data_IF_241148508017
#
_entry.id   IF_241148508017
#
_cell.length_a   1.000
_cell.length_b   1.000
_cell.length_c   1.000
_cell.angle_alpha   90.00
_cell.angle_beta   90.00
_cell.angle_gamma   90.00
#
_symmetry.space_group_name_H-M   'P 1'
#
loop_
_entity.id
_entity.type
_entity.pdbx_description
1 polymer ?
#
# COMPACT_ATOMS: atom_id res chain seq x y z
N UNK A 1 11.77 2.81 30.03
CA UNK A 1 12.41 3.36 28.13
C UNK A 1 11.52 2.86 27.23
N UNK A 2 10.30 2.86 27.40
CA UNK A 2 9.05 2.44 26.71
C UNK A 2 8.65 3.58 26.10
N UNK A 3 8.20 4.74 27.18
CA UNK A 3 7.86 5.80 26.91
C UNK A 3 8.29 6.95 25.72
N UNK A 4 9.50 7.41 25.17
CA UNK A 4 10.35 7.93 24.69
C UNK A 4 9.97 7.72 23.32
N UNK A 5 10.55 6.04 22.80
CA UNK A 5 10.00 5.73 21.54
C UNK A 5 8.84 5.39 20.83
N UNK A 6 8.24 5.11 22.02
CA UNK A 6 6.50 4.70 21.46
C UNK A 6 5.71 6.03 21.41
N UNK A 7 6.15 7.00 22.19
CA UNK A 7 5.18 8.21 21.82
C UNK A 7 5.89 9.22 20.90
N UNK A 8 6.99 9.15 20.98
CA UNK A 8 7.51 9.99 19.61
C UNK A 8 7.23 9.55 18.45
N UNK A 9 7.19 8.06 18.58
CA UNK A 9 6.79 7.33 17.14
C UNK A 9 5.30 7.63 16.82
N UNK A 10 4.18 6.86 17.75
CA UNK A 10 2.79 7.52 17.78
C UNK A 10 3.04 8.66 17.11
N UNK A 11 3.47 10.09 17.86
CA UNK A 11 3.36 11.23 17.32
C UNK A 11 3.93 11.54 15.75
N UNK A 12 5.03 10.97 15.56
CA UNK A 12 5.54 10.56 14.15
C UNK A 12 4.68 10.18 12.91
N UNK A 13 4.00 8.95 13.44
CA UNK A 13 3.33 8.53 12.25
C UNK A 13 2.22 8.99 12.63
N UNK A 14 1.36 9.78 13.45
CA UNK A 14 0.34 10.75 13.42
C UNK A 14 0.11 11.99 12.68
N UNK A 15 1.63 12.65 12.76
CA UNK A 15 2.08 13.34 11.97
C UNK A 15 1.89 13.24 10.28
N UNK A 16 2.74 12.30 10.50
CA UNK A 16 3.14 11.69 8.92
C UNK A 16 1.62 11.60 8.17
N UNK A 17 0.76 10.82 9.18
CA UNK A 17 -0.37 10.30 8.52
C UNK A 17 -1.20 11.48 8.31
N UNK A 18 -0.94 12.53 9.17
CA UNK A 18 -2.61 13.66 8.87
C UNK A 18 -1.69 14.29 7.65
N UNK A 19 -0.36 14.96 7.22
CA UNK A 19 -0.03 15.49 6.11
C UNK A 19 0.09 14.64 5.27
N UNK A 20 0.44 13.15 5.05
CA UNK A 20 0.30 12.69 3.82
C UNK A 20 -1.65 12.23 3.45
N UNK A 21 -1.96 11.75 4.54
CA UNK A 21 -3.60 11.35 4.33
C UNK A 21 -4.16 13.01 3.92
N UNK A 22 -4.12 13.70 4.09
CA UNK A 22 -4.96 14.97 3.60
C UNK A 22 -4.58 15.39 2.54
N UNK A 23 -2.83 15.12 1.96
CA UNK A 23 -2.45 15.51 0.58
C UNK A 23 -3.26 14.79 -0.09
N UNK A 24 -3.34 13.45 0.23
CA UNK A 24 -3.95 12.49 -1.28
C UNK A 24 -5.08 12.11 -0.85
N UNK A 25 -5.97 12.70 -0.26
CA UNK A 25 -7.50 12.79 0.14
C UNK A 25 -7.64 14.13 -0.40
N UNK A 26 -7.08 15.39 -0.57
CA UNK A 26 -7.62 16.23 -1.56
C UNK A 26 -7.32 15.90 -2.46
N UNK A 27 -6.48 15.17 -3.32
CA UNK A 27 -6.10 14.71 -4.95
C UNK A 27 -6.82 13.96 -5.27
N UNK A 28 -7.09 12.91 -4.47
CA UNK A 28 -8.24 11.67 -5.37
C UNK A 28 -9.49 11.43 -4.40
N UNK A 29 -9.95 12.14 -3.17
CA UNK A 29 -11.21 11.60 -2.46
C UNK A 29 -10.69 11.06 -1.25
N UNK A 30 -11.81 11.02 -0.51
CA UNK A 30 -11.84 10.57 0.85
C UNK A 30 -11.78 9.29 0.48
N UNK A 31 -13.02 8.32 -0.14
CA UNK A 31 -13.37 6.87 -0.36
C UNK A 31 -12.30 6.47 -0.44
N UNK A 32 -11.49 6.41 -1.46
CA UNK A 32 -9.79 6.07 -1.92
C UNK A 32 -9.33 5.85 -1.34
N UNK A 33 -8.91 7.46 -0.32
CA UNK A 33 -7.79 6.98 0.58
C UNK A 33 -8.04 6.57 1.69
N UNK A 34 -9.58 6.33 1.96
CA UNK A 34 -9.88 5.39 3.20
C UNK A 34 -9.61 3.75 2.69
N UNK A 35 -10.01 3.91 1.53
CA UNK A 35 -10.18 2.10 1.43
C UNK A 35 -8.77 1.60 1.42
N UNK A 36 -7.69 2.57 0.79
CA UNK A 36 -6.07 2.58 0.58
C UNK A 36 -5.66 1.99 2.09
N UNK A 37 -5.76 3.00 3.00
CA UNK A 37 -5.60 2.86 4.72
C UNK A 37 -6.18 1.43 4.67
N UNK A 38 -7.64 1.47 4.88
CA UNK A 38 -7.92 0.08 5.31
C UNK A 38 -7.32 -1.52 4.81
N UNK A 39 -7.41 -1.65 3.32
CA UNK A 39 -6.50 -2.49 2.95
C UNK A 39 -5.04 -2.51 3.53
N UNK A 40 -4.34 -1.73 2.80
CA UNK A 40 -3.09 -1.43 3.39
C UNK A 40 -2.49 -1.88 4.43
N UNK A 41 -3.72 -1.25 5.68
CA UNK A 41 -3.65 -2.10 7.04
C UNK A 41 -3.71 -3.67 7.51
N UNK A 42 -4.50 -4.53 6.74
CA UNK A 42 -5.01 -5.57 6.47
C UNK A 42 -4.22 -6.54 5.67
N UNK A 43 -3.14 -5.60 4.38
CA UNK A 43 -2.33 -6.62 3.92
C UNK A 43 -1.36 -6.51 4.85
N UNK A 44 -0.62 -5.11 5.98
CA UNK A 44 0.40 -5.54 6.97
C UNK A 44 -0.04 -6.26 8.01
N UNK A 45 -1.11 -6.77 8.72
CA UNK A 45 -1.42 -7.44 8.92
C UNK A 45 -1.49 -8.61 8.54
N UNK A 46 -1.70 -9.39 7.44
CA UNK A 46 -1.77 -10.22 7.22
C UNK A 46 -0.18 -10.81 6.85
N UNK A 47 0.38 -10.37 6.31
CA UNK A 47 1.76 -10.30 6.33
C UNK A 47 3.03 -10.70 7.37
N UNK A 48 2.10 -9.97 8.58
CA UNK A 48 2.70 -9.77 10.12
C UNK A 48 2.62 -10.92 11.01
N UNK A 49 1.25 -11.66 10.56
CA UNK A 49 1.01 -12.94 11.29
C UNK A 49 1.25 -13.78 10.55
N UNK A 50 1.70 -14.37 8.85
CA UNK A 50 2.63 -14.80 8.62
C UNK A 50 3.81 -15.16 8.85
N UNK A 51 4.67 -14.21 9.29
CA UNK A 51 6.46 -13.98 9.92
C UNK A 51 6.31 -14.02 11.33
N UNK A 52 5.15 -13.97 11.75
CA UNK A 52 5.27 -14.23 13.35
C UNK A 52 5.21 -16.35 13.38
N UNK A 53 4.37 -16.82 12.64
CA UNK A 53 4.41 -18.07 12.40
C UNK A 53 5.58 -18.51 11.92
N UNK A 54 6.45 -18.13 11.34
CA UNK A 54 7.37 -18.88 10.24
C UNK A 54 9.06 -18.70 11.62
N UNK A 55 8.58 -17.45 12.12
CA UNK A 55 9.89 -17.05 12.82
C UNK A 55 9.45 -16.99 14.59
N UNK A 56 9.16 -16.80 14.80
CA UNK A 56 8.98 -17.06 16.47
C UNK A 56 9.08 -16.09 17.28
N UNK A 57 8.54 -14.69 16.35
CA UNK A 57 8.83 -13.42 16.74
C UNK A 57 7.71 -12.96 18.11
N UNK A 58 7.99 -12.52 18.91
CA UNK A 58 6.84 -11.90 20.04
C UNK A 58 6.00 -10.60 19.63
N UNK A 59 5.98 -9.88 18.86
CA UNK A 59 5.53 -9.26 18.75
C UNK A 59 4.54 -8.58 17.28
N UNK A 60 3.31 -8.84 17.61
CA UNK A 60 2.41 -8.36 16.50
C UNK A 60 1.97 -6.48 16.19
N UNK A 61 2.70 -5.92 15.38
CA UNK A 61 1.91 -4.40 15.11
C UNK A 61 1.25 -4.30 14.22
N UNK A 62 -0.24 -4.49 14.94
CA UNK A 62 -1.50 -4.59 14.08
C UNK A 62 -1.82 -2.60 14.34
N UNK A 63 -1.96 -2.36 13.16
CA UNK A 63 -2.82 -0.84 13.45
C UNK A 63 -2.11 0.15 12.07
N UNK A 64 -2.12 1.57 12.62
CA UNK A 64 -2.26 2.72 11.97
C UNK A 64 -0.57 2.94 11.21
N UNK A 65 0.27 1.85 11.87
CA UNK A 65 1.65 2.19 11.01
C UNK A 65 1.45 1.46 9.72
N UNK A 66 1.12 0.44 9.51
CA UNK A 66 1.01 -0.41 8.51
C UNK A 66 0.26 0.14 7.49
N UNK A 67 -0.91 1.12 7.88
CA UNK A 67 -1.96 2.39 6.73
C UNK A 67 -0.81 3.29 6.28
N UNK A 68 -0.09 3.60 7.32
CA UNK A 68 0.44 4.97 7.13
C UNK A 68 1.84 4.73 6.25
N UNK A 69 2.80 2.96 6.42
CA UNK A 69 3.10 2.93 5.28
C UNK A 69 2.71 2.32 3.81
N UNK A 70 1.26 1.70 4.30
CA UNK A 70 0.60 1.71 2.66
C UNK A 70 0.29 3.15 1.61
N UNK A 71 0.15 4.17 2.85
CA UNK A 71 -0.06 5.52 1.90
C UNK A 71 1.00 5.86 1.46
N UNK A 72 2.41 6.01 2.25
CA UNK A 72 4.18 6.12 1.01
C UNK A 72 3.84 5.05 0.31
N UNK A 73 3.86 3.66 0.28
CA UNK A 73 3.41 3.10 -0.91
C UNK A 73 2.94 3.83 -1.99
N UNK A 74 1.76 3.90 -1.62
CA UNK A 74 0.67 4.43 -2.85
C UNK A 74 1.19 5.77 -3.44
N UNK A 75 1.49 6.46 -2.61
CA UNK A 75 2.41 7.87 -3.04
C UNK A 75 3.76 7.27 -4.50
N UNK A 76 4.21 6.13 -3.67
CA UNK A 76 5.21 6.08 -4.81
C UNK A 76 5.00 5.56 -6.10
N UNK A 77 4.05 4.67 -6.06
CA UNK A 77 2.99 4.00 -7.34
C UNK A 77 2.94 5.37 -8.02
N UNK A 78 2.24 6.52 -7.43
CA UNK A 78 1.55 7.60 -7.88
C UNK A 78 3.00 8.58 -8.71
N UNK A 79 3.95 8.47 -8.23
CA UNK A 79 4.93 9.69 -8.46
C UNK A 79 5.68 8.43 -9.76
N UNK A 80 5.51 7.21 -9.99
CA UNK A 80 5.94 6.25 -10.65
C UNK A 80 5.20 6.62 -12.06
N UNK A 81 3.75 6.58 -11.60
CA UNK A 81 3.00 6.92 -13.00
C UNK A 81 2.71 8.23 -13.50
N UNK A 82 2.90 9.00 -12.64
CA UNK A 82 2.93 10.51 -13.06
C UNK A 82 4.48 10.77 -13.37
N UNK A 83 5.60 10.59 -13.34
CA UNK A 83 6.99 10.80 -13.54
C UNK A 83 6.96 12.26 -14.28
N UNK A 84 6.18 12.30 -15.55
CA UNK A 84 6.86 13.10 -16.15
C UNK A 84 6.37 14.96 -15.57
N UNK A 85 5.03 14.67 -14.53
CA UNK A 85 4.89 15.93 -14.11
C UNK A 85 5.53 16.20 -13.26
N UNK A 86 6.55 15.62 -12.49
CA UNK A 86 7.51 16.45 -11.34
C UNK A 86 8.18 16.69 -11.77
N UNK A 87 8.75 18.15 -11.59
CA UNK A 87 9.92 19.23 -11.84
C UNK A 87 10.79 18.58 -11.32
N UNK A 88 11.03 18.42 -10.38
CA UNK A 88 12.24 17.56 -9.20
C UNK A 88 12.06 16.24 -9.02
N UNK A 89 11.86 14.91 -9.80
CA UNK A 89 11.48 13.74 -9.49
C UNK A 89 12.72 12.86 -8.65
N UNK A 90 13.69 13.14 -8.57
CA UNK A 90 14.95 12.25 -8.11
C UNK A 90 14.81 12.91 -7.14
N UNK A 91 14.46 13.92 -6.41
CA UNK A 91 15.01 14.80 -4.78
C UNK A 91 13.04 14.19 -4.37
N UNK A 92 12.02 13.87 -4.78
CA UNK A 92 10.73 13.75 -4.65
C UNK A 92 11.16 11.96 -4.28
N UNK A 93 11.47 11.21 -5.27
CA UNK A 93 12.10 10.18 -5.07
C UNK A 93 12.41 10.34 -3.83
N UNK A 94 13.74 10.17 -3.76
CA UNK A 94 14.81 10.76 -2.61
C UNK A 94 14.31 10.40 -1.66
N UNK A 95 13.51 11.48 -1.41
CA UNK A 95 12.73 11.74 -0.31
C UNK A 95 12.04 11.10 0.55
N UNK A 96 11.08 10.21 -0.23
CA UNK A 96 10.25 9.34 -0.31
C UNK A 96 10.45 8.27 0.34
N UNK A 97 11.73 7.53 -0.61
CA UNK A 97 12.59 6.85 0.36
C UNK A 97 13.30 6.40 1.55
N UNK A 98 13.84 7.99 1.27
CA UNK A 98 14.41 8.29 2.73
C UNK A 98 13.27 8.17 4.31
N UNK A 99 12.59 8.98 3.75
CA UNK A 99 11.59 8.66 4.61
C UNK A 99 11.14 7.39 4.80
N UNK A 100 10.66 6.20 4.03
CA UNK A 100 9.99 4.76 3.96
C UNK A 100 11.69 4.13 5.13
N UNK A 101 12.55 4.48 4.33
CA UNK A 101 14.08 3.53 5.12
C UNK A 101 14.45 4.01 6.67
N UNK A 102 14.03 5.27 6.77
CA UNK A 102 13.92 6.16 7.94
C UNK A 102 13.04 5.39 8.99
N UNK A 103 11.94 5.68 8.74
CA UNK A 103 10.82 5.11 9.05
C UNK A 103 10.82 2.94 9.78
N UNK A 104 11.06 2.50 8.09
CA UNK A 104 12.12 1.08 8.56
C UNK A 104 12.84 0.77 9.61
N UNK A 105 13.97 1.80 9.35
CA UNK A 105 15.22 2.10 10.41
C UNK A 105 14.71 1.85 11.56
N UNK A 106 13.70 2.98 12.24
CA UNK A 106 13.49 2.70 13.40
C UNK A 106 12.81 1.92 13.85
N UNK A 107 12.16 0.99 13.27
CA UNK A 107 11.77 -0.50 13.21
C UNK A 107 12.37 -1.45 13.32
N UNK A 108 13.73 -1.45 13.42
CA UNK A 108 14.90 -2.16 14.13
C UNK A 108 14.99 -1.89 15.50
N UNK A 109 13.98 -1.06 16.46
CA UNK A 109 13.73 -0.93 17.84
C UNK A 109 13.04 -1.98 18.42
N UNK A 110 13.58 -3.02 19.58
CA UNK A 110 12.78 -3.83 20.19
C UNK A 110 11.65 -3.52 20.18
N UNK A 111 10.28 -4.48 20.10
CA UNK A 111 8.90 -4.86 19.68
C UNK A 111 8.50 -3.89 18.61
N UNK A 112 9.21 -3.40 17.23
CA UNK A 112 8.46 -3.03 16.34
C UNK A 112 8.28 -3.86 15.40
N UNK A 113 6.99 -4.46 14.44
CA UNK A 113 6.95 -5.30 13.54
C UNK A 113 7.56 -4.55 12.16
N UNK A 114 8.37 -5.28 11.61
CA UNK A 114 9.05 -4.64 9.99
C UNK A 114 8.07 -5.32 9.25
N UNK A 115 7.65 -6.55 9.19
CA UNK A 115 6.44 -7.28 8.62
C UNK A 115 5.44 -6.78 8.07
N UNK A 116 5.09 -6.17 9.29
CA UNK A 116 3.80 -5.21 9.08
C UNK A 116 3.64 -4.57 8.22
N UNK A 117 5.19 -3.31 8.56
CA UNK A 117 5.21 -2.33 7.77
C UNK A 117 5.48 -2.68 6.49
N UNK A 118 6.16 -3.37 5.94
CA UNK A 118 6.92 -3.92 4.48
C UNK A 118 5.36 -5.04 3.91
N UNK A 119 4.42 -5.06 4.28
CA UNK A 119 3.32 -5.86 3.83
C UNK A 119 2.36 -4.60 3.70
N UNK A 120 2.03 -3.91 4.64
CA UNK A 120 1.26 -2.41 4.20
C UNK A 120 2.22 -2.03 3.28
N UNK A 121 2.95 -1.24 3.10
CA UNK A 121 3.77 -0.61 2.22
C UNK A 121 3.51 -1.42 0.82
N UNK A 122 3.98 -2.70 0.69
CA UNK A 122 3.48 -3.52 -0.59
C UNK A 122 2.22 -3.18 -1.30
N UNK A 123 1.15 -3.83 -0.01
CA UNK A 123 0.01 -3.60 -0.21
C UNK A 123 -0.71 -2.11 -0.28
N UNK A 124 -0.44 -1.17 -0.15
CA UNK A 124 -0.22 0.20 -0.45
C UNK A 124 -0.08 0.83 -1.82
N UNK A 125 1.45 0.00 -2.56
CA UNK A 125 2.01 0.49 -3.63
C UNK A 125 1.43 -0.55 -5.07
N UNK A 126 0.66 -1.55 -4.66
CA UNK A 126 -0.09 -2.09 -5.76
C UNK A 126 -1.38 -1.27 -5.57
N UNK A 127 -1.98 -1.46 -4.28
CA UNK A 127 -3.04 -0.16 -4.68
C UNK A 127 -3.23 1.09 -5.26
N UNK A 128 -1.85 1.75 -5.08
CA UNK A 128 -1.80 3.46 -5.69
C UNK A 128 -1.76 2.88 -7.16
N UNK A 129 -1.44 1.65 -7.87
CA UNK A 129 -1.69 1.85 -9.33
C UNK A 129 -2.98 1.53 -9.54
N UNK A 130 -3.68 1.17 -8.60
CA UNK A 130 -5.07 0.72 -9.02
C UNK A 130 -6.37 2.24 -8.57
N UNK A 131 -5.98 2.40 -7.67
CA UNK A 131 -6.97 3.53 -6.82
C UNK A 131 -6.50 5.07 -7.27
N UNK A 132 -5.08 4.92 -7.60
CA UNK A 132 -5.12 6.82 -7.40
C UNK A 132 -4.38 7.04 -9.36
N UNK A 133 -4.80 5.86 -10.17
CA UNK A 133 -4.65 6.66 -11.22
C UNK A 133 -5.67 8.16 -11.99
N UNK A 134 -4.56 8.88 -12.86
CA UNK A 134 -5.29 10.02 -13.32
C UNK A 134 -5.37 9.97 -14.78
N UNK A 135 -6.46 10.34 -15.30
CA UNK A 135 -6.59 10.93 -16.69
C UNK A 135 -5.52 11.99 -17.14
N UNK A 136 -5.23 11.88 -18.35
CA UNK A 136 -4.45 12.12 -19.10
C UNK A 136 -4.36 13.70 -19.17
N UNK A 137 -3.27 14.26 -18.87
CA UNK A 137 -3.52 16.05 -19.21
C UNK A 137 -4.39 16.47 -20.97
N UNK A 138 -5.67 17.25 -20.19
CA UNK A 138 -5.95 17.46 -21.71
C UNK A 138 -7.63 16.29 -22.05
N UNK A 139 -7.65 15.11 -21.33
CA UNK A 139 -8.83 14.41 -21.45
C UNK A 139 -10.11 15.11 -20.65
N UNK A 140 -10.77 15.50 -22.20
CA UNK A 140 -12.16 16.22 -22.33
C UNK A 140 -13.32 14.90 -22.11
N UNK A 141 -14.22 14.64 -21.28
CA UNK A 141 -14.91 14.22 -21.36
C UNK A 141 -16.53 14.71 -22.34
N UNK A 142 -16.98 13.48 -23.01
CA UNK A 142 -17.92 13.73 -24.14
C UNK A 142 -19.16 14.77 -23.64
N UNK A 143 -19.22 14.50 -22.71
CA UNK A 143 -20.53 15.17 -22.11
C UNK A 143 -20.21 16.49 -21.83
N UNK A 144 -19.25 17.11 -22.16
CA UNK A 144 -18.90 18.63 -21.56
C UNK A 144 -18.37 19.14 -23.18
N UNK A 145 -18.54 18.87 -24.27
CA UNK A 145 -18.06 19.38 -26.19
C UNK A 145 -19.66 19.48 -26.05
N UNK A 146 -19.43 21.00 -26.37
CA UNK A 146 -20.45 21.54 -27.51
C UNK A 146 -20.76 20.66 -28.66
N UNK A 147 -22.07 20.71 -28.98
CA UNK A 147 -22.52 20.28 -30.18
C UNK A 147 -21.71 20.90 -31.32
N UNK A 148 -21.17 19.61 -32.37
CA UNK A 148 -20.46 20.92 -33.60
C UNK A 148 -18.82 21.03 -33.29
N UNK A 149 -18.28 20.88 -31.93
CA UNK A 149 -16.56 20.63 -31.63
C UNK A 149 -16.37 19.52 -32.29
N UNK A 150 -15.39 19.26 -33.11
CA UNK A 150 -14.43 18.21 -32.82
C UNK A 150 -13.01 18.27 -32.01
N UNK A 151 -13.02 17.73 -31.07
CA UNK A 151 -11.70 17.98 -30.30
C UNK A 151 -10.94 16.40 -30.58
N UNK A 152 -9.86 16.57 -31.11
CA UNK A 152 -9.39 15.50 -31.40
C UNK A 152 -8.86 14.63 -29.95
N UNK A 153 -9.48 13.57 -29.66
CA UNK A 153 -9.58 12.55 -28.46
C UNK A 153 -8.34 12.18 -28.15
N UNK A 154 -7.53 12.39 -26.94
CA UNK A 154 -6.62 11.48 -26.48
C UNK A 154 -7.28 9.97 -25.32
N UNK A 155 -6.70 9.18 -25.63
CA UNK A 155 -7.14 8.44 -24.28
C UNK A 155 -7.27 8.96 -23.14
N UNK A 156 -8.55 8.04 -22.24
CA UNK A 156 -8.54 8.74 -20.79
C UNK A 156 -7.12 8.42 -19.97
N UNK A 157 -6.46 6.86 -20.32
CA UNK A 157 -5.35 6.84 -19.51
C UNK A 157 -4.15 5.90 -20.43
N UNK A 158 -2.93 6.78 -20.17
CA UNK A 158 -1.84 5.58 -21.11
C UNK A 158 -1.90 4.26 -20.78
N UNK A 159 -1.37 3.34 -22.04
CA UNK A 159 -1.35 2.01 -22.09
C UNK A 159 -0.41 1.28 -20.59
N UNK A 160 0.89 2.17 -20.33
CA UNK A 160 1.40 1.68 -19.28
C UNK A 160 0.62 1.73 -17.99
N UNK A 161 -0.89 2.87 -17.78
CA UNK A 161 -1.58 2.73 -16.41
C UNK A 161 -2.21 1.57 -16.64
N UNK A 162 -2.44 1.33 -17.56
CA UNK A 162 -3.33 -0.45 -17.75
C UNK A 162 -2.21 -1.15 -17.58
N UNK A 163 -1.24 -1.06 -17.89
CA UNK A 163 -0.63 -2.60 -17.73
C UNK A 163 -0.50 -2.74 -16.38
N UNK A 164 0.01 -1.47 -15.50
CA UNK A 164 0.19 -1.46 -13.85
C UNK A 164 -0.72 -2.04 -13.20
N UNK A 165 -2.03 -1.37 -13.82
CA UNK A 165 -3.42 -1.98 -12.86
C UNK A 165 -3.94 -3.33 -13.15
N UNK A 166 -3.81 -3.88 -14.31
CA UNK A 166 -3.93 -5.35 -14.32
C UNK A 166 -2.41 -5.83 -13.54
N UNK A 167 -1.46 -5.44 -13.90
CA UNK A 167 -0.57 -6.55 -13.09
C UNK A 167 -0.36 -6.55 -11.46
N UNK A 168 -1.27 -5.39 -10.47
CA UNK A 168 -1.36 -5.11 -9.50
C UNK A 168 -2.32 -5.53 -9.39
N UNK A 169 -3.44 -5.79 -9.99
CA UNK A 169 -4.64 -6.22 -9.50
C UNK A 169 -5.08 -8.00 -9.36
N UNK A 170 -3.54 -8.71 -10.34
CA UNK A 170 -3.18 -9.76 -10.11
C UNK A 170 -2.91 -9.79 -8.95
N UNK A 171 -1.58 -9.52 -8.95
CA UNK A 171 -0.01 -9.68 -8.08
C UNK A 171 -1.52 -9.66 -6.41
N UNK A 172 -2.32 -8.63 -6.03
CA UNK A 172 -2.98 -8.21 -5.28
C UNK A 172 -4.04 -9.83 -4.71
N UNK A 173 -4.54 -10.18 -5.64
CA UNK A 173 -5.66 -11.08 -5.93
C UNK A 173 -4.51 -12.19 -5.10
N UNK A 174 -3.58 -12.41 -5.95
CA UNK A 174 -2.93 -13.99 -5.63
C UNK A 174 -2.24 -13.79 -4.45
N UNK A 175 -1.91 -12.49 -4.25
CA UNK A 175 -0.84 -12.59 -2.74
C UNK A 175 -1.97 -12.63 -1.28
N UNK A 176 -2.78 -11.79 -2.04
CA UNK A 176 -3.81 -12.40 -1.03
C UNK A 176 -4.26 -13.50 -0.61
N UNK A 177 -4.92 -14.07 -1.41
CA UNK A 177 -5.34 -15.89 -1.42
C UNK A 177 -4.59 -16.38 -0.85
N UNK A 178 -2.97 -16.52 -1.62
CA UNK A 178 -1.88 -17.43 -0.93
C UNK A 178 -1.88 -17.00 0.82
N UNK A 179 -1.89 -16.09 1.00
CA UNK A 179 -1.47 -15.38 2.32
C UNK A 179 -2.79 -15.82 3.37
N UNK A 180 -4.22 -15.69 3.01
CA UNK A 180 -5.63 -16.21 3.63
C UNK A 180 -5.21 -17.80 3.31
N UNK A 181 -4.67 -18.68 2.45
CA UNK A 181 -4.84 -20.02 2.42
C UNK A 181 -3.41 -20.55 3.40
N UNK A 182 -2.35 -20.14 3.23
CA UNK A 182 -1.54 -20.31 4.33
C UNK A 182 -1.97 -20.27 6.06
N UNK A 183 -2.87 -19.41 6.11
CA UNK A 183 -3.64 -18.73 7.28
C UNK A 183 -4.20 -19.90 8.18
N UNK A 184 -5.42 -20.11 7.10
CA UNK A 184 -6.31 -20.93 7.37
C UNK A 184 -6.30 -22.89 6.46
N UNK A 185 -5.15 -23.20 5.77
CA UNK A 185 -4.74 -24.64 5.56
C UNK A 185 -4.00 -25.36 6.39
N UNK A 186 -2.92 -24.27 7.20
CA UNK A 186 -1.94 -24.84 8.22
C UNK A 186 -2.79 -24.95 9.43
N UNK A 187 -3.82 -23.92 9.94
CA UNK A 187 -4.67 -23.87 11.02
C UNK A 187 -5.78 -25.12 11.09
N UNK A 188 -5.80 -25.29 9.98
CA UNK A 188 -6.77 -26.77 9.75
C UNK A 188 -5.66 -28.44 9.85
N UNK A 189 -4.66 -28.14 9.61
CA UNK A 189 -3.42 -28.93 9.84
C UNK A 189 -3.38 -28.94 11.34
N UNK A 190 -3.03 -27.74 12.17
CA UNK A 190 -3.00 -28.28 13.44
C UNK A 190 -3.96 -28.42 13.97
N UNK A 191 -5.44 -27.97 13.71
CA UNK A 191 -6.53 -29.09 14.54
C UNK A 191 -6.61 -30.46 14.12
N UNK A 192 -6.59 -30.76 12.94
CA UNK A 192 -6.57 -32.30 12.40
C UNK A 192 -5.72 -32.79 11.94
N UNK A 193 -4.56 -33.44 13.10
CA UNK A 193 -3.39 -33.59 12.71
C UNK A 193 -3.81 -35.24 11.56
N UNK A 194 -4.91 -36.05 11.71
CA UNK A 194 -4.78 -36.72 10.28
C UNK A 194 -4.93 -37.09 8.66
N UNK A 195 -4.56 -35.26 8.74
CA UNK A 195 -4.89 -34.48 7.51
C UNK A 195 -3.79 -35.07 7.09
N UNK A 196 -2.18 -35.20 7.75
CA UNK A 196 -0.91 -35.34 7.23
C UNK A 196 -0.70 -36.91 6.68
N UNK A 197 -1.70 -37.75 7.42
CA UNK A 197 -1.84 -39.20 7.53
C UNK A 197 -1.63 -40.25 5.96
N UNK A 198 -2.43 -39.04 4.92
CA UNK A 198 -2.62 -39.35 3.97
C UNK A 198 -1.44 -39.96 2.98
N UNK A 199 -0.49 -40.56 2.59
CA UNK A 199 0.24 -40.18 1.78
C UNK A 199 0.00 -39.97 0.25
N UNK A 200 0.70 -38.95 -0.69
CA UNK A 200 0.44 -39.08 -1.76
C UNK A 200 1.07 -39.93 -3.12
#
# INVERSE_FOLDING_TARGET
MFLHAGVVHLLANMFSLLFIGIRLEKEFGFFRIGLLYVLSSFGGSLLSILHLKQNRSSTVSVGASGALFGLLGAMLSELLTNWSIYANKCAALASLLIIVGLNLAVGFLPHVDNSAHVGGFLTGYFLGFVLLMRPQYGYVNRKYIPPGYDVKRKSKYKWYQYFYLFVSLVILILGFAYCLANLYVENAADKFPFIQSYPR
#
